data_IF_035365329881
#
_entry.id   IF_035365329881
#
_cell.length_a   1.000
_cell.length_b   1.000
_cell.length_c   1.000
_cell.angle_alpha   90.00
_cell.angle_beta   90.00
_cell.angle_gamma   90.00
#
_symmetry.space_group_name_H-M   'P 1'
#
loop_
_entity.id
_entity.type
_entity.pdbx_description
1 polymer ?
#
# COMPACT_ATOMS: atom_id res chain seq x y z
N UNK A 1 11.33 -8.85 -26.04
CA UNK A 1 12.96 -7.74 -26.02
C UNK A 1 12.75 -7.10 -24.85
N UNK A 2 13.51 -7.21 -23.64
CA UNK A 2 13.57 -6.13 -23.00
C UNK A 2 14.17 -4.88 -22.79
N UNK A 3 13.74 -3.82 -22.66
CA UNK A 3 14.00 -2.35 -23.45
C UNK A 3 15.48 -1.80 -22.11
N UNK A 4 16.31 -1.73 -22.41
CA UNK A 4 17.44 -1.04 -21.65
C UNK A 4 17.25 0.23 -21.75
N UNK A 5 17.42 1.22 -20.20
CA UNK A 5 17.82 2.18 -20.84
C UNK A 5 18.82 3.16 -20.06
N UNK A 6 19.80 3.81 -20.09
CA UNK A 6 21.18 4.45 -19.93
C UNK A 6 20.45 5.49 -18.66
N UNK A 7 20.93 5.70 -17.79
CA UNK A 7 20.67 6.84 -17.00
C UNK A 7 22.19 7.55 -16.36
N UNK A 8 22.36 8.38 -16.54
CA UNK A 8 23.48 8.91 -15.95
C UNK A 8 22.91 10.03 -14.45
N UNK A 9 23.31 10.43 -13.64
CA UNK A 9 23.12 11.26 -12.33
C UNK A 9 24.20 11.54 -11.68
N UNK A 10 24.44 12.82 -11.39
CA UNK A 10 25.45 13.42 -10.62
C UNK A 10 25.57 13.05 -9.26
N UNK A 11 26.58 12.28 -8.79
CA UNK A 11 26.75 12.26 -7.30
C UNK A 11 27.17 13.11 -6.58
N UNK A 12 27.08 13.10 -4.87
CA UNK A 12 27.93 13.81 -4.22
C UNK A 12 28.79 12.78 -3.90
N UNK A 13 30.48 13.42 -3.22
CA UNK A 13 31.22 12.74 -2.86
C UNK A 13 31.37 11.76 -1.93
N UNK A 14 30.25 12.41 -0.89
CA UNK A 14 29.82 11.40 0.16
C UNK A 14 29.26 10.25 -0.55
N UNK A 15 28.73 10.09 -1.32
CA UNK A 15 27.41 9.12 -1.82
C UNK A 15 28.43 8.14 -2.65
N UNK A 16 29.30 8.53 -3.24
CA UNK A 16 30.45 7.87 -4.16
C UNK A 16 31.40 7.28 -2.97
N UNK A 17 31.95 7.31 -2.24
CA UNK A 17 32.48 6.76 -1.06
C UNK A 17 31.84 5.80 -0.49
N UNK A 18 30.70 6.25 -0.12
CA UNK A 18 29.69 5.02 0.45
C UNK A 18 29.48 3.78 -0.67
N UNK A 19 29.27 3.80 -1.90
CA UNK A 19 29.04 3.48 -2.44
C UNK A 19 30.12 2.57 -2.74
N UNK A 20 31.42 3.20 -3.05
CA UNK A 20 32.59 1.87 -3.09
C UNK A 20 32.73 1.54 -1.79
N UNK A 21 32.87 1.51 -0.93
CA UNK A 21 32.69 0.99 0.29
C UNK A 21 32.04 -0.42 0.33
N UNK A 22 31.06 -0.03 0.42
CA UNK A 22 29.67 -1.16 0.75
C UNK A 22 29.87 -2.09 -0.74
N UNK A 23 30.04 -1.74 -2.26
CA UNK A 23 30.73 -2.54 -3.01
C UNK A 23 31.82 -2.76 -3.12
N UNK A 24 32.36 -2.87 -2.05
CA UNK A 24 34.05 -3.99 -1.94
C UNK A 24 33.64 -4.97 -0.53
N UNK A 25 32.73 -4.34 0.34
CA UNK A 25 32.71 -5.35 1.15
C UNK A 25 31.74 -6.40 0.61
N UNK A 26 30.68 -6.00 -0.09
CA UNK A 26 29.89 -7.44 -0.66
C UNK A 26 30.11 -7.85 -1.88
N UNK A 27 31.35 -7.82 -2.38
CA UNK A 27 32.33 -8.00 -3.68
C UNK A 27 30.90 -7.85 -4.70
N UNK A 28 30.12 -6.87 -4.89
CA UNK A 28 29.35 -6.72 -5.89
C UNK A 28 29.79 -5.18 -6.71
N UNK A 29 29.49 -5.04 -8.09
CA UNK A 29 30.13 -3.47 -8.90
C UNK A 29 28.95 -2.59 -8.05
N UNK A 30 28.99 -1.31 -8.44
CA UNK A 30 28.56 -0.53 -7.63
C UNK A 30 27.25 -0.28 -8.91
N UNK A 31 27.31 -0.21 -10.03
CA UNK A 31 26.11 -0.30 -11.05
C UNK A 31 25.39 -1.43 -10.18
N UNK A 32 25.78 -2.81 -9.81
CA UNK A 32 24.41 -3.29 -9.27
C UNK A 32 23.79 -3.28 -8.34
N UNK A 33 24.51 -2.65 -7.08
CA UNK A 33 24.15 -2.21 -5.85
C UNK A 33 23.39 -1.53 -6.01
N UNK A 34 23.45 0.13 -6.99
CA UNK A 34 22.62 1.11 -7.07
C UNK A 34 21.46 0.57 -8.00
N UNK A 35 21.39 -1.15 -8.63
CA UNK A 35 19.96 -1.11 -9.04
C UNK A 35 19.24 -1.98 -7.74
N UNK A 36 19.80 -2.71 -6.84
CA UNK A 36 19.51 -3.24 -5.80
C UNK A 36 18.75 -2.00 -4.90
N UNK A 37 19.89 -1.16 -4.90
CA UNK A 37 19.01 -0.56 -4.18
C UNK A 37 18.06 0.43 -4.67
N UNK A 38 18.12 0.84 -5.52
CA UNK A 38 16.77 1.75 -6.66
C UNK A 38 15.34 0.90 -6.79
N UNK A 39 15.81 -0.54 -6.33
CA UNK A 39 14.17 -2.23 -6.68
C UNK A 39 14.11 -1.73 -5.75
N UNK A 40 14.60 -2.18 -4.14
CA UNK A 40 14.31 -1.84 -2.98
C UNK A 40 13.70 -1.04 -2.55
N UNK A 41 13.94 0.43 -2.61
CA UNK A 41 13.64 1.72 -2.71
C UNK A 41 12.17 1.92 -3.32
N UNK A 42 11.79 0.98 -4.78
CA UNK A 42 10.36 1.32 -5.70
C UNK A 42 9.95 0.33 -4.95
N UNK A 43 10.26 -0.72 -4.68
CA UNK A 43 9.11 -1.65 -3.96
C UNK A 43 8.80 -1.26 -2.64
N UNK A 44 9.14 -0.49 -1.43
CA UNK A 44 8.92 -0.45 -0.44
C UNK A 44 7.52 1.24 -0.53
N UNK A 45 8.64 2.14 -1.62
CA UNK A 45 7.33 3.05 -1.82
C UNK A 45 6.56 2.96 -2.50
N UNK A 46 5.39 1.80 -3.28
CA UNK A 46 4.59 1.04 -3.75
C UNK A 46 4.33 0.34 -2.52
N UNK A 47 5.03 -0.36 -1.96
CA UNK A 47 4.40 -1.22 -0.75
C UNK A 47 3.61 -0.18 0.63
N UNK A 48 4.20 1.04 0.60
CA UNK A 48 4.10 2.05 1.96
C UNK A 48 2.79 2.71 1.10
N UNK A 49 2.59 2.72 -0.32
CA UNK A 49 2.03 3.20 -0.89
C UNK A 49 0.79 2.87 -1.26
N UNK A 50 0.69 1.22 -1.62
CA UNK A 50 -0.30 0.51 -1.39
C UNK A 50 -1.37 0.57 -0.40
N UNK A 51 -2.09 1.33 -0.70
CA UNK A 51 -3.77 1.13 -0.02
C UNK A 51 -4.44 0.25 0.42
N UNK A 52 -4.47 -0.19 1.21
CA UNK A 52 -5.06 -1.47 1.55
C UNK A 52 -6.47 -1.58 1.14
N UNK A 53 -7.17 -3.01 1.32
CA UNK A 53 -7.94 -3.23 0.32
C UNK A 53 -9.64 -2.34 1.30
N UNK A 54 -9.36 -2.14 2.61
CA UNK A 54 -10.08 -1.70 3.45
C UNK A 54 -10.21 -0.05 2.82
N UNK A 55 -8.76 0.53 2.52
CA UNK A 55 -8.42 2.16 2.52
C UNK A 55 -8.89 1.82 0.40
N UNK A 56 -8.73 1.53 0.04
CA UNK A 56 -9.68 1.35 -1.61
C UNK A 56 -10.57 1.47 -1.28
N UNK A 57 -11.59 0.66 -0.53
CA UNK A 57 -12.95 0.19 -0.42
C UNK A 57 -13.52 1.27 0.43
N UNK A 58 -12.85 2.17 1.18
CA UNK A 58 -13.01 3.19 2.78
C UNK A 58 -14.29 4.19 1.81
N UNK A 59 -13.97 4.27 0.51
CA UNK A 59 -14.78 5.67 -0.71
C UNK A 59 -16.02 4.96 -0.79
N UNK A 60 -16.28 3.60 -0.82
CA UNK A 60 -17.14 2.83 -1.11
C UNK A 60 -17.93 2.72 0.12
N UNK A 61 -17.64 2.39 1.06
CA UNK A 61 -18.03 1.90 2.24
C UNK A 61 -18.94 2.89 3.01
N UNK A 62 -20.04 2.99 3.45
CA UNK A 62 -21.03 3.72 4.04
C UNK A 62 -21.66 4.27 2.96
N UNK A 63 -21.94 4.32 1.42
CA UNK A 63 -22.61 5.57 0.57
C UNK A 63 -24.00 4.73 0.62
N UNK A 64 -24.53 3.38 0.92
CA UNK A 64 -25.38 2.87 0.99
C UNK A 64 -25.98 2.82 2.73
N UNK A 65 -25.05 3.39 3.86
CA UNK A 65 -25.36 3.53 4.87
C UNK A 65 -26.82 3.74 5.28
N UNK A 66 -27.37 3.08 5.50
CA UNK A 66 -29.06 3.42 5.82
C UNK A 66 -29.55 4.90 7.18
N UNK A 67 -28.37 5.76 7.27
CA UNK A 67 -28.29 6.75 7.84
C UNK A 67 -28.27 6.05 9.10
N UNK A 68 -28.49 4.97 9.82
CA UNK A 68 -28.33 4.82 10.93
C UNK A 68 -27.00 3.91 11.17
N UNK A 69 -26.06 4.42 12.68
CA UNK A 69 -25.26 4.38 12.69
C UNK A 69 -25.01 3.08 14.01
N UNK A 70 -26.24 2.45 14.40
CA UNK A 70 -26.47 1.48 15.71
C UNK A 70 -27.32 0.45 14.69
N UNK A 71 -27.17 -0.11 13.64
CA UNK A 71 -27.59 -1.27 13.23
C UNK A 71 -26.86 -2.40 13.57
N UNK A 72 -25.56 -2.14 13.40
CA UNK A 72 -24.50 -3.23 14.15
C UNK A 72 -24.34 -4.11 15.29
N UNK A 73 -24.95 -2.66 16.35
CA UNK A 73 -25.13 -3.02 18.26
C UNK A 73 -26.64 -3.44 18.43
N UNK A 74 -27.96 -2.97 17.53
CA UNK A 74 -29.48 -2.94 17.77
C UNK A 74 -29.89 -3.80 16.91
N UNK A 75 -28.77 -5.32 15.84
CA UNK A 75 -29.73 -5.73 14.63
C UNK A 75 -30.53 -6.64 15.39
N UNK A 76 -29.97 -6.87 16.59
CA UNK A 76 -31.83 -8.11 17.21
C UNK A 76 -32.92 -7.46 16.79
N UNK A 77 -32.73 -6.83 17.49
CA UNK A 77 -33.96 -5.57 18.06
C UNK A 77 -34.91 -4.97 16.78
N UNK A 78 -33.50 -4.83 15.87
CA UNK A 78 -34.55 -4.60 14.26
C UNK A 78 -34.94 -5.68 13.52
N UNK A 79 -34.27 -6.44 13.75
CA UNK A 79 -34.77 -7.70 13.17
C UNK A 79 -36.17 -8.20 13.36
N UNK A 80 -36.24 -8.18 15.30
CA UNK A 80 -37.28 -8.50 15.83
C UNK A 80 -39.01 -7.66 15.32
N UNK A 81 -38.49 -6.60 15.35
CA UNK A 81 -39.36 -5.82 14.97
C UNK A 81 -40.06 -6.07 13.21
N UNK A 82 -39.09 -6.01 12.25
CA UNK A 82 -39.29 -5.94 11.06
C UNK A 82 -40.48 -7.41 10.80
N UNK A 83 -39.74 -8.12 11.80
CA UNK A 83 -41.23 -9.45 11.81
C UNK A 83 -42.33 -9.49 12.76
N UNK A 84 -42.16 -9.02 13.32
CA UNK A 84 -43.46 -8.22 14.22
C UNK A 84 -44.59 -7.63 13.41
N UNK A 85 -43.74 -6.63 12.30
CA UNK A 85 -44.47 -5.43 11.43
C UNK A 85 -45.04 -6.52 10.33
N UNK A 86 -44.07 -7.99 9.87
CA UNK A 86 -44.96 -8.71 8.70
C UNK A 86 -45.52 -9.96 9.39
N UNK A 87 -46.16 -9.96 10.28
CA UNK A 87 -47.19 -11.00 10.81
C UNK A 87 -48.21 -10.49 11.71
N UNK A 88 -47.97 -9.01 11.91
CA UNK A 88 -48.85 -8.18 12.46
C UNK A 88 -50.20 -7.97 11.36
N UNK A 89 -50.05 -8.61 10.58
CA UNK A 89 -51.28 -8.28 9.38
C UNK A 89 -51.69 -9.68 9.51
#
# INVERSE_FOLDING_TARGET
MSRQKALTINLTQEIEEGLFKISKEENISESELIKIVLKGYIDSYYQKNKKTPYEIGKKYFGVYSSGKKDISQKRKLILENILYEKNSH
#
